data_IF_798479828933
#
_entry.id   IF_798479828933
#
_cell.length_a   1.000
_cell.length_b   1.000
_cell.length_c   1.000
_cell.angle_alpha   90.00
_cell.angle_beta   90.00
_cell.angle_gamma   90.00
#
_symmetry.space_group_name_H-M   'P 1'
#
loop_
_entity.id
_entity.type
_entity.pdbx_description
1 polymer ?
#
# COMPACT_ATOMS: atom_id res chain seq x y z
N UNK A 1 -26.61 -7.23 1.78
CA UNK A 1 -25.88 -6.56 0.66
C UNK A 1 -24.58 -5.42 1.36
N UNK A 2 -23.49 -5.67 1.15
CA UNK A 2 -22.77 -4.71 1.90
C UNK A 2 -22.78 -3.25 1.69
N UNK A 3 -23.20 -2.43 2.40
CA UNK A 3 -24.15 -0.91 2.41
C UNK A 3 -22.78 -0.22 2.80
N UNK A 4 -21.82 -0.08 3.44
CA UNK A 4 -20.28 0.49 3.82
C UNK A 4 -19.73 0.86 2.34
N UNK A 5 -18.89 1.70 2.59
CA UNK A 5 -18.25 2.05 1.77
C UNK A 5 -16.87 1.27 1.99
N UNK A 6 -16.06 0.57 1.30
CA UNK A 6 -14.69 -0.18 2.07
C UNK A 6 -13.77 1.11 2.47
N UNK A 7 -13.49 1.94 1.47
CA UNK A 7 -12.65 2.43 1.57
C UNK A 7 -12.90 4.13 2.96
N UNK A 8 -14.26 4.04 2.99
CA UNK A 8 -14.67 4.82 4.55
C UNK A 8 -14.87 4.17 5.59
N UNK A 9 -14.59 2.91 5.53
CA UNK A 9 -14.75 2.24 6.58
C UNK A 9 -12.97 2.81 7.44
N UNK A 10 -11.93 2.80 6.23
CA UNK A 10 -10.44 3.33 6.81
C UNK A 10 -10.85 4.04 7.30
N UNK A 11 -11.10 5.42 6.77
CA UNK A 11 -11.14 6.67 6.98
C UNK A 11 -11.86 6.83 8.43
N UNK A 12 -12.60 6.22 8.63
CA UNK A 12 -13.08 6.34 9.93
C UNK A 12 -12.21 5.62 11.17
N UNK A 13 -11.82 5.06 11.37
CA UNK A 13 -11.23 3.85 11.79
C UNK A 13 -10.08 4.71 12.48
N UNK A 14 -9.05 5.14 11.02
CA UNK A 14 -8.28 6.03 11.26
C UNK A 14 -8.39 7.24 12.29
N UNK A 15 -9.81 8.16 11.92
CA UNK A 15 -9.64 9.08 12.83
C UNK A 15 -9.94 8.77 14.22
N UNK A 16 -11.00 7.59 14.17
CA UNK A 16 -11.57 7.49 15.66
C UNK A 16 -10.61 6.55 16.70
N UNK A 17 -9.61 5.92 16.08
CA UNK A 17 -8.10 4.99 17.22
C UNK A 17 -7.71 6.27 16.86
N UNK A 18 -7.40 7.04 16.37
CA UNK A 18 -6.27 8.25 16.26
C UNK A 18 -4.73 7.59 17.08
N UNK A 19 -5.26 8.18 18.06
CA UNK A 19 -3.91 7.45 19.58
C UNK A 19 -3.47 6.03 19.89
N UNK A 20 -4.38 5.49 19.48
CA UNK A 20 -4.45 3.83 20.18
C UNK A 20 -2.76 3.36 18.77
N UNK A 21 -2.09 2.13 19.47
CA UNK A 21 -1.16 1.69 18.32
C UNK A 21 -2.21 0.98 17.50
N UNK A 22 -1.54 0.71 16.38
CA UNK A 22 -1.40 0.35 14.65
C UNK A 22 -0.90 -0.89 14.76
N UNK A 23 -0.03 -0.98 14.45
CA UNK A 23 0.90 -1.72 14.04
C UNK A 23 2.40 -1.83 14.85
N UNK A 24 2.94 -2.57 15.22
CA UNK A 24 4.20 -3.03 15.88
C UNK A 24 4.70 -3.68 15.01
N UNK A 25 6.47 -3.91 14.49
CA UNK A 25 6.78 -4.73 14.20
C UNK A 25 7.66 -5.98 15.32
N UNK A 26 7.77 -7.33 14.72
CA UNK A 26 8.22 -7.82 15.53
C UNK A 26 9.70 -7.99 15.84
N UNK A 27 10.11 -8.06 16.67
CA UNK A 27 11.37 -7.51 17.15
C UNK A 27 12.33 -6.53 16.75
N UNK A 28 11.14 -5.05 16.37
CA UNK A 28 11.72 -3.73 16.52
C UNK A 28 11.13 -2.99 17.29
N UNK A 29 11.35 -2.10 18.19
CA UNK A 29 10.95 -0.92 19.20
C UNK A 29 9.94 -0.20 18.83
N UNK A 30 9.92 0.04 17.53
CA UNK A 30 8.83 0.88 16.85
C UNK A 30 7.40 -0.07 16.58
N UNK A 31 6.77 1.03 17.09
CA UNK A 31 5.26 1.43 16.69
C UNK A 31 4.34 2.11 16.32
N UNK A 32 3.82 2.39 15.53
CA UNK A 32 3.08 3.08 15.11
C UNK A 32 1.69 3.17 15.35
N UNK A 33 1.10 4.53 15.83
CA UNK A 33 -0.60 4.66 16.08
C UNK A 33 -0.89 4.92 14.99
N UNK A 34 -2.75 4.72 14.84
CA UNK A 34 -3.70 4.76 13.93
C UNK A 34 -3.06 6.52 13.07
N UNK A 35 -2.64 7.34 14.04
CA UNK A 35 -2.56 9.12 13.72
C UNK A 35 -1.09 8.77 12.70
N UNK A 36 -0.41 8.20 13.41
CA UNK A 36 1.16 7.95 12.05
C UNK A 36 1.00 7.38 11.35
N UNK A 37 0.42 6.01 11.21
CA UNK A 37 -0.26 5.57 9.76
C UNK A 37 -0.77 6.37 9.07
N UNK A 38 -1.36 6.97 8.98
CA UNK A 38 -2.38 7.88 8.20
C UNK A 38 -1.46 9.03 8.00
N UNK A 39 -0.61 9.72 8.90
CA UNK A 39 0.41 10.78 8.40
C UNK A 39 1.15 10.20 7.31
N UNK A 40 2.11 8.88 7.58
CA UNK A 40 2.76 8.18 6.32
C UNK A 40 1.96 7.61 5.26
N UNK A 41 1.06 7.52 5.12
CA UNK A 41 -0.15 7.66 4.28
C UNK A 41 -0.52 8.39 3.59
N UNK A 42 -0.66 9.89 4.25
CA UNK A 42 -0.86 11.19 3.34
C UNK A 42 1.02 11.47 2.97
N UNK A 43 1.57 11.07 3.37
CA UNK A 43 3.08 11.24 3.14
C UNK A 43 3.44 10.62 1.31
N UNK A 44 2.75 9.36 1.03
CA UNK A 44 2.82 8.40 0.06
C UNK A 44 1.91 9.02 -0.89
N UNK A 45 1.05 9.41 -0.25
CA UNK A 45 -0.24 10.48 -1.10
C UNK A 45 0.16 11.57 -2.38
N UNK A 46 0.70 11.93 -1.57
CA UNK A 46 2.13 13.24 -1.80
C UNK A 46 2.72 13.03 -2.96
N UNK A 47 3.18 11.76 -2.74
CA UNK A 47 4.40 11.41 -3.60
C UNK A 47 3.52 10.86 -4.69
N UNK A 48 2.44 10.31 -4.89
CA UNK A 48 1.76 9.70 -5.83
C UNK A 48 1.40 10.52 -6.58
N UNK A 49 0.84 12.27 -6.05
CA UNK A 49 0.22 12.93 -6.94
C UNK A 49 1.76 13.90 -7.55
N UNK A 50 2.79 13.89 -6.60
CA UNK A 50 3.87 14.29 -7.63
C UNK A 50 4.70 13.63 -8.52
N UNK A 51 4.16 12.42 -8.70
CA UNK A 51 4.38 11.40 -9.59
C UNK A 51 3.31 11.00 -10.72
N UNK A 52 2.22 12.33 -10.64
CA UNK A 52 1.28 12.29 -11.48
C UNK A 52 0.38 10.74 -11.43
N UNK A 53 0.50 10.20 -10.18
CA UNK A 53 -0.26 8.83 -10.42
C UNK A 53 -1.87 8.99 -10.93
N UNK A 54 -2.24 8.23 -11.18
CA UNK A 54 -3.79 8.22 -12.06
C UNK A 54 -4.68 7.20 -11.16
N UNK A 55 -5.56 7.07 -10.87
CA UNK A 55 -6.65 6.25 -10.38
C UNK A 55 -6.86 4.69 -11.20
N UNK A 56 -6.84 3.90 -10.86
CA UNK A 56 -6.69 2.67 -11.03
C UNK A 56 -5.41 2.19 -12.11
N UNK A 57 -4.21 3.26 -11.68
CA UNK A 57 -3.02 2.99 -12.22
C UNK A 57 -2.80 1.50 -11.16
N UNK A 58 -1.62 0.51 -11.41
CA UNK A 58 -1.16 -0.74 -10.56
C UNK A 58 0.35 -0.12 -9.68
N UNK A 59 0.28 -0.71 -8.78
CA UNK A 59 1.49 -0.39 -7.73
C UNK A 59 1.82 -2.00 -7.04
N UNK A 60 2.99 -2.20 -7.57
CA UNK A 60 3.02 -3.73 -6.82
C UNK A 60 3.55 -3.47 -5.38
N UNK A 61 3.72 -4.28 -4.56
CA UNK A 61 3.96 -4.64 -3.10
C UNK A 61 4.35 -6.29 -3.07
N UNK A 62 5.93 -5.98 -2.72
CA UNK A 62 6.44 -7.04 -2.88
C UNK A 62 7.72 -7.27 -1.57
N UNK A 63 7.57 -7.89 -0.32
CA UNK A 63 7.92 -7.88 0.81
C UNK A 63 7.98 -8.53 1.94
N UNK A 64 8.72 -8.90 3.09
CA UNK A 64 8.00 -9.60 4.83
C UNK A 64 7.18 -8.10 4.77
N UNK A 65 6.16 -9.23 5.40
CA UNK A 65 5.06 -8.64 6.71
C UNK A 65 5.84 -7.84 7.59
N UNK A 66 5.56 -6.30 6.96
CA UNK A 66 5.59 -5.14 8.37
C UNK A 66 4.95 -4.43 8.21
N UNK A 67 5.10 -3.39 9.21
CA UNK A 67 4.07 -1.69 9.42
C UNK A 67 4.16 -1.72 7.82
N UNK A 68 5.38 -0.76 7.59
CA UNK A 68 5.62 -0.49 6.04
C UNK A 68 4.73 -0.75 4.76
N UNK A 69 5.00 -2.14 4.72
CA UNK A 69 4.10 -3.00 3.92
C UNK A 69 2.52 -2.55 3.83
N UNK A 70 2.46 -2.16 5.15
CA UNK A 70 0.63 -2.65 5.47
C UNK A 70 0.57 -0.69 4.90
N UNK A 71 1.02 -0.05 5.16
CA UNK A 71 1.32 1.37 4.86
C UNK A 71 1.44 1.61 3.44
N UNK A 72 2.10 1.20 2.11
CA UNK A 72 2.21 0.68 1.49
C UNK A 72 1.02 0.57 0.37
N UNK A 73 0.47 -0.60 1.09
CA UNK A 73 -1.08 -1.70 0.82
C UNK A 73 -1.90 -0.02 0.78
N UNK A 74 -2.26 -0.26 2.33
CA UNK A 74 -3.32 1.33 2.85
C UNK A 74 -3.11 2.58 1.76
N UNK A 75 -2.10 2.97 1.90
CA UNK A 75 -1.60 4.39 1.07
C UNK A 75 -2.03 4.01 -0.89
N UNK A 76 -1.46 2.92 -1.41
CA UNK A 76 -1.84 2.37 -2.70
C UNK A 76 -3.74 2.68 -2.76
N UNK A 77 -4.52 1.86 -1.66
CA UNK A 77 -5.86 1.86 -2.17
C UNK A 77 -6.75 2.77 -1.60
N UNK A 78 -6.32 3.43 -0.56
CA UNK A 78 -6.77 4.81 -0.59
C UNK A 78 -6.54 6.24 -1.34
N UNK A 79 -5.62 6.16 -1.96
CA UNK A 79 -5.28 7.12 -3.28
C UNK A 79 -6.18 6.68 -4.13
N UNK A 80 -6.73 5.83 -4.55
CA UNK A 80 -7.70 4.89 -5.86
C UNK A 80 -6.76 4.56 -6.88
N UNK A 81 -5.36 4.00 -6.47
CA UNK A 81 -5.06 3.03 -7.31
C UNK A 81 -4.91 1.84 -6.48
N UNK A 82 -4.36 0.72 -7.63
CA UNK A 82 -5.17 -0.76 -7.60
C UNK A 82 -3.97 -1.63 -6.88
N UNK A 83 -3.97 -1.82 -6.23
CA UNK A 83 -2.84 -2.79 -5.35
C UNK A 83 -2.31 -4.06 -6.39
N UNK A 84 -1.11 -4.32 -5.88
CA UNK A 84 -0.70 -6.28 -6.27
C UNK A 84 0.14 -6.72 -5.67
N UNK A 85 -0.04 -7.40 -4.64
CA UNK A 85 0.38 -8.23 -3.54
C UNK A 85 1.00 -8.93 -4.23
N UNK A 86 2.72 -9.19 -4.14
CA UNK A 86 3.11 -10.23 -4.55
C UNK A 86 3.75 -10.92 -3.10
N UNK A 87 3.72 -11.92 -3.33
CA UNK A 87 4.22 -12.57 -2.01
C UNK A 87 5.77 -12.98 -2.44
N UNK A 88 6.37 -13.01 -1.29
CA UNK A 88 8.21 -12.26 -0.95
C UNK A 88 8.84 -13.88 -1.89
N UNK A 89 8.11 -14.58 -1.27
CA UNK A 89 9.03 -16.20 -1.93
C UNK A 89 9.03 -16.16 -3.03
N UNK A 90 8.41 -15.62 -4.22
CA UNK A 90 8.55 -15.55 -5.90
C UNK A 90 9.61 -15.60 -5.97
N UNK A 91 10.03 -16.27 -7.35
CA UNK A 91 11.07 -16.42 -7.81
C UNK A 91 11.46 -14.83 -8.72
N UNK A 92 12.55 -14.47 -9.29
CA UNK A 92 12.55 -13.16 -10.23
C UNK A 92 11.62 -13.03 -11.54
N UNK A 93 11.75 -14.19 -12.18
CA UNK A 93 11.12 -14.34 -12.99
C UNK A 93 9.60 -14.27 -13.28
N UNK A 94 9.12 -14.49 -11.88
CA UNK A 94 7.36 -14.51 -11.58
C UNK A 94 7.08 -13.02 -11.21
N UNK A 95 8.07 -12.70 -10.20
CA UNK A 95 8.19 -11.13 -10.41
C UNK A 95 7.85 -10.21 -11.46
N UNK A 96 8.87 -9.90 -12.41
CA UNK A 96 8.94 -9.87 -13.87
C UNK A 96 7.79 -9.91 -14.35
N UNK A 97 7.19 -11.22 -14.30
CA UNK A 97 5.91 -11.34 -14.91
C UNK A 97 5.23 -10.88 -14.52
N UNK A 98 4.82 -10.81 -13.11
CA UNK A 98 3.35 -9.99 -12.18
C UNK A 98 3.25 -8.90 -12.59
N UNK A 99 4.69 -8.01 -12.84
CA UNK A 99 4.85 -6.42 -12.84
C UNK A 99 4.60 -6.40 -14.13
N UNK A 100 5.11 -7.02 -14.93
CA UNK A 100 4.95 -6.33 -16.61
C UNK A 100 3.32 -7.10 -16.75
N UNK A 101 3.06 -8.22 -16.37
CA UNK A 101 1.61 -8.54 -16.82
C UNK A 101 0.80 -7.38 -16.28
N UNK A 102 0.60 -7.01 -14.91
CA UNK A 102 -0.41 -6.37 -14.28
C UNK A 102 -0.21 -5.13 -14.75
N UNK A 103 0.81 -4.56 -15.40
CA UNK A 103 0.87 -3.16 -15.92
C UNK A 103 0.98 -2.46 -14.89
N UNK A 104 2.24 -2.91 -13.78
CA UNK A 104 2.28 -1.80 -12.60
C UNK A 104 3.13 -0.72 -12.41
N UNK A 105 2.67 0.14 -12.52
CA UNK A 105 3.87 2.28 -12.60
C UNK A 105 5.00 2.37 -11.67
N UNK A 106 4.53 1.36 -10.28
CA UNK A 106 5.76 1.55 -9.42
C UNK A 106 5.20 0.09 -8.65
N UNK A 107 6.27 -0.18 -8.00
CA UNK A 107 6.91 -1.11 -6.91
C UNK A 107 7.77 -0.38 -5.78
N UNK A 108 6.66 -1.09 -4.55
CA UNK A 108 7.56 -1.42 -3.46
C UNK A 108 8.25 -2.55 -2.86
N UNK A 109 9.07 -2.38 -2.33
CA UNK A 109 10.05 -3.82 -2.43
C UNK A 109 11.29 -3.57 -1.29
N UNK A 110 11.62 -5.20 -0.58
CA UNK A 110 12.84 -4.97 0.15
C UNK A 110 14.18 -4.61 -0.97
N UNK A 111 15.09 -3.76 -0.40
CA UNK A 111 16.67 -4.09 -1.00
C UNK A 111 16.97 -5.13 -1.68
N UNK A 112 16.70 -6.53 -0.55
CA UNK A 112 17.56 -7.27 -1.19
C UNK A 112 16.96 -8.45 -1.85
N UNK A 113 15.10 -8.10 -2.45
CA UNK A 113 14.44 -8.74 -3.77
C UNK A 113 14.63 -7.52 -4.48
N UNK A 114 14.86 -6.31 -4.39
CA UNK A 114 14.81 -5.58 -5.80
C UNK A 114 16.60 -5.87 -6.29
N UNK A 115 17.74 -6.26 -5.49
CA UNK A 115 19.08 -6.61 -5.87
C UNK A 115 19.13 -7.93 -6.73
N UNK A 116 18.24 -8.45 -6.63
CA UNK A 116 18.04 -9.97 -7.36
C UNK A 116 17.03 -9.84 -9.13
N UNK A 117 16.34 -8.54 -9.29
CA UNK A 117 15.39 -8.00 -10.02
C UNK A 117 16.63 -7.11 -11.10
N UNK A 118 15.97 -7.85 -12.70
CA UNK A 118 16.71 -7.15 -13.86
C UNK A 118 15.68 -6.32 -13.93
N UNK A 119 15.98 -5.21 -13.64
CA UNK A 119 15.73 -3.41 -14.27
C UNK A 119 14.99 -3.07 -15.85
N UNK A 120 15.81 -4.11 -16.99
CA UNK A 120 15.72 -4.06 -18.42
C UNK A 120 14.68 -4.60 -18.56
N UNK A 121 14.16 -5.85 -17.51
CA UNK A 121 13.03 -6.41 -18.22
C UNK A 121 11.67 -5.86 -17.29
N UNK A 122 11.66 -4.60 -16.65
CA UNK A 122 10.54 -3.84 -15.56
C UNK A 122 10.53 -2.25 -16.54
N UNK A 123 10.47 -2.62 -17.82
CA UNK A 123 10.31 -1.45 -18.64
C UNK A 123 8.93 -0.68 -18.20
N UNK A 124 7.87 -1.13 -17.40
CA UNK A 124 6.59 -0.42 -17.71
C UNK A 124 6.95 0.45 -16.23
N UNK A 125 7.72 -0.14 -15.33
CA UNK A 125 7.70 0.83 -13.83
C UNK A 125 8.22 2.08 -13.83
N UNK A 126 8.00 3.20 -13.94
CA UNK A 126 8.34 4.72 -13.05
C UNK A 126 9.13 4.51 -12.21
N UNK A 127 9.11 3.96 -11.17
CA UNK A 127 9.69 4.11 -10.22
C UNK A 127 10.17 3.31 -8.97
N UNK A 128 10.60 2.92 -8.24
CA UNK A 128 10.89 1.52 -7.37
C UNK A 128 11.12 2.67 -6.10
N UNK A 129 10.65 1.89 -4.61
CA UNK A 129 10.59 2.29 -3.50
C UNK A 129 11.29 1.42 -2.70
N UNK A 130 11.49 1.31 -1.31
CA UNK A 130 12.39 0.70 -0.45
C UNK A 130 11.18 0.44 0.58
N UNK A 131 10.95 -0.86 0.70
CA UNK A 131 10.17 -0.99 2.51
C UNK A 131 10.59 -0.89 3.28
N UNK A 132 11.96 -0.19 3.54
CA UNK A 132 12.75 -0.03 4.58
C UNK A 132 12.76 1.67 5.37
N UNK A 133 12.09 2.20 4.35
CA UNK A 133 11.90 3.58 4.64
C UNK A 133 11.57 4.38 3.64
N UNK A 134 10.77 4.06 2.75
CA UNK A 134 10.03 4.54 1.35
C UNK A 134 11.11 5.28 0.69
N UNK A 135 12.43 5.30 0.59
CA UNK A 135 13.64 6.32 -0.55
C UNK A 135 13.31 5.61 -1.81
N UNK A 136 13.64 6.07 -2.40
CA UNK A 136 13.81 5.77 -4.22
C UNK A 136 14.74 5.24 -4.35
N UNK A 137 14.73 4.03 -4.73
CA UNK A 137 15.67 2.79 -5.68
C UNK A 137 16.01 2.82 -6.69
N UNK A 138 15.27 3.02 -7.96
CA UNK A 138 15.33 3.71 -8.94
C UNK A 138 14.12 4.44 -9.68
N UNK A 139 13.65 5.06 -10.52
CA UNK A 139 13.47 6.13 -11.02
C UNK A 139 13.56 6.16 -12.54
N UNK A 140 12.92 6.27 -13.01
CA UNK A 140 13.02 7.00 -15.17
C UNK A 140 13.41 7.93 -15.73
N UNK A 141 12.48 8.51 -14.65
CA UNK A 141 12.85 10.38 -15.51
C UNK A 141 13.47 10.98 -14.60
N UNK A 142 14.78 11.10 -14.63
CA UNK A 142 15.68 11.99 -13.70
C UNK A 142 16.14 11.59 -12.26
N UNK A 143 16.21 12.86 -11.62
CA UNK A 143 16.01 13.27 -10.17
C UNK A 143 14.68 13.53 -9.35
N UNK A 144 13.96 13.98 -10.17
CA UNK A 144 12.52 14.24 -9.58
C UNK A 144 12.12 13.95 -8.54
N UNK A 145 11.97 12.20 -7.97
CA UNK A 145 11.49 11.52 -7.16
C UNK A 145 12.53 12.05 -6.17
N UNK A 146 13.57 11.40 -6.20
CA UNK A 146 14.48 12.17 -4.57
C UNK A 146 14.52 13.61 -4.60
N UNK A 147 14.69 14.41 -5.35
CA UNK A 147 14.54 15.61 -4.96
C UNK A 147 13.24 15.72 -4.69
N UNK A 148 12.00 15.74 -4.69
CA UNK A 148 10.46 15.46 -3.56
C UNK A 148 11.18 14.83 -2.43
N UNK A 149 11.48 13.49 -2.47
CA UNK A 149 11.42 13.25 -1.45
C UNK A 149 12.14 13.91 -0.23
N UNK A 150 13.49 14.39 -0.27
CA UNK A 150 14.32 15.33 -0.38
C UNK A 150 13.68 16.48 0.70
N UNK A 151 12.70 16.86 0.00
CA UNK A 151 11.40 18.06 0.59
C UNK A 151 10.17 17.36 1.03
N UNK A 152 9.87 16.38 1.19
CA UNK A 152 8.50 15.63 1.77
C UNK A 152 8.32 16.55 3.12
N UNK A 153 8.83 16.75 3.82
CA UNK A 153 8.20 17.01 4.55
C UNK A 153 7.93 18.92 5.03
N UNK A 154 8.93 18.96 3.71
CA UNK A 154 8.53 20.92 3.42
C UNK A 154 7.09 21.63 2.95
N UNK A 155 6.75 19.44 1.79
CA UNK A 155 5.04 19.08 0.84
C UNK A 155 4.50 19.14 2.45
N UNK A 156 4.89 17.97 3.28
CA UNK A 156 3.65 18.20 4.16
C UNK A 156 3.53 19.39 5.01
N UNK A 157 3.98 20.35 5.53
CA UNK A 157 4.15 21.81 5.94
C UNK A 157 3.28 22.17 5.50
N UNK A 158 3.51 22.88 4.11
CA UNK A 158 3.05 23.46 3.20
C UNK A 158 1.32 23.20 3.15
N UNK A 159 1.11 21.94 2.91
CA UNK A 159 0.07 21.09 2.64
C UNK A 159 -0.79 20.90 4.22
N UNK A 160 -0.25 20.77 5.60
CA UNK A 160 -0.72 21.08 6.53
C UNK A 160 -0.45 21.71 7.84
N UNK A 161 -0.41 23.04 7.92
CA UNK A 161 0.38 24.10 7.77
C UNK A 161 0.42 24.37 9.64
N UNK A 162 -1.10 23.52 10.08
CA UNK A 162 -1.42 23.23 11.01
C UNK A 162 -0.74 21.80 11.86
N UNK A 163 0.01 21.05 11.36
CA UNK A 163 0.39 19.91 11.64
C UNK A 163 -1.22 19.02 10.03
N UNK A 164 -0.54 17.20 10.46
CA UNK A 164 -1.47 16.78 9.94
C UNK A 164 -2.01 15.68 11.00
N UNK A 165 -3.88 16.07 10.94
CA UNK A 165 -4.10 15.82 12.09
C UNK A 165 -5.48 14.98 11.95
N UNK A 166 -6.27 14.14 12.91
CA UNK A 166 -7.28 13.18 12.49
C UNK A 166 -8.13 13.92 11.71
N UNK A 167 -8.95 15.44 11.54
CA UNK A 167 -9.63 15.56 10.59
C UNK A 167 -9.45 16.14 9.18
N UNK A 168 -7.93 15.61 8.86
CA UNK A 168 -6.96 15.66 7.52
C UNK A 168 -7.03 14.30 6.75
N UNK A 169 -7.46 13.54 7.32
CA UNK A 169 -8.02 11.93 7.02
C UNK A 169 -9.05 12.35 5.91
N UNK A 170 -8.29 12.21 4.86
CA UNK A 170 -9.69 12.05 3.90
C UNK A 170 -9.18 11.51 2.40
N UNK A 171 -9.58 10.39 1.82
CA UNK A 171 -9.28 9.02 1.25
C UNK A 171 -10.70 9.43 0.16
N UNK A 172 -9.45 8.83 -0.91
CA UNK A 172 -10.56 8.93 -2.17
C UNK A 172 -12.07 7.97 -1.72
N UNK A 173 -13.02 8.48 -2.63
CA UNK A 173 -14.46 7.95 -2.25
C UNK A 173 -14.31 7.31 -3.72
N UNK A 174 -14.31 5.83 -3.86
CA UNK A 174 -14.74 5.36 -4.99
C UNK A 174 -15.38 3.87 -4.16
N UNK A 175 -16.55 3.77 -5.53
CA UNK A 175 -17.50 2.58 -5.43
C UNK A 175 -17.30 1.45 -5.45
N UNK A 176 -17.88 0.52 -4.02
CA UNK A 176 -17.11 -1.23 -3.67
C UNK A 176 -17.17 -1.78 -5.06
N UNK A 177 -17.87 -1.40 -6.04
CA UNK A 177 -17.98 -2.69 -7.55
C UNK A 177 -16.66 -1.98 -8.12
N UNK A 178 -15.51 -1.26 -7.94
CA UNK A 178 -14.33 -1.21 -8.27
C UNK A 178 -12.94 -2.12 -8.09
N UNK A 179 -12.46 -2.57 -9.37
CA UNK A 179 -10.92 -3.31 -9.04
C UNK A 179 -10.09 -2.59 -8.13
N UNK A 180 -9.89 -2.99 -7.00
CA UNK A 180 -8.65 -2.74 -5.58
C UNK A 180 -7.72 -2.65 -5.55
N UNK A 181 -7.71 -4.81 -5.95
CA UNK A 181 -6.13 -5.78 -5.61
C UNK A 181 -6.29 -6.24 -6.86
N UNK A 182 -5.19 -6.63 -7.33
CA UNK A 182 -5.01 -7.58 -8.50
C UNK A 182 -4.00 -8.56 -7.39
N UNK A 183 -4.75 -9.91 -7.15
CA UNK A 183 -3.94 -11.47 -6.40
C UNK A 183 -3.40 -12.20 -7.59
N UNK A 184 -2.22 -12.57 -8.00
CA UNK A 184 -1.92 -13.27 -8.47
C UNK A 184 -1.35 -14.20 -7.70
N UNK A 185 -1.91 -15.87 -8.21
CA UNK A 185 -1.87 -17.54 -7.47
C UNK A 185 -1.10 -17.93 -8.83
N UNK A 186 -0.96 -18.70 -8.22
CA UNK A 186 0.43 -20.41 -9.01
C UNK A 186 -0.38 -20.91 -9.73
N UNK A 187 -0.98 -20.59 -10.95
CA UNK A 187 -1.83 -21.10 -11.67
C UNK A 187 -0.83 -22.64 -12.37
N UNK A 188 -1.98 -23.73 -12.34
CA UNK A 188 -1.73 -25.24 -12.56
C UNK A 188 -1.24 -25.27 -13.53
N UNK A 189 -1.18 -24.13 -14.76
CA UNK A 189 -0.75 -24.41 -16.32
C UNK A 189 0.65 -23.89 -16.38
N UNK A 190 1.23 -23.49 -15.41
CA UNK A 190 2.57 -22.87 -15.07
C UNK A 190 2.77 -21.40 -15.24
N UNK A 191 1.80 -20.33 -15.29
CA UNK A 191 1.75 -19.07 -15.37
C UNK A 191 0.84 -18.54 -14.38
N UNK A 192 1.25 -17.48 -13.72
CA UNK A 192 0.10 -16.69 -12.62
C UNK A 192 -0.69 -15.84 -13.29
N UNK A 193 -1.67 -15.97 -12.70
CA UNK A 193 -3.55 -15.65 -12.90
C UNK A 193 -3.64 -14.91 -12.01
N UNK A 194 -3.84 -13.43 -12.56
CA UNK A 194 -4.85 -12.00 -11.69
C UNK A 194 -6.04 -12.15 -11.59
N UNK A 195 -6.13 -12.86 -10.39
CA UNK A 195 -7.67 -12.32 -10.05
C UNK A 195 -8.19 -11.04 -9.19
N UNK A 196 -8.77 -10.19 -9.89
CA UNK A 196 -9.28 -8.84 -9.85
C UNK A 196 -10.11 -9.29 -8.07
N UNK A 197 -10.03 -8.24 -7.77
CA UNK A 197 -10.90 -8.35 -6.01
C UNK A 197 -10.97 -6.67 -6.08
N UNK A 198 -12.38 -6.77 -5.82
CA UNK A 198 -13.16 -5.75 -5.83
C UNK A 198 -13.50 -4.99 -4.25
N UNK A 199 -13.82 -3.83 -4.00
CA UNK A 199 -14.17 -3.33 -2.79
C UNK A 199 -15.08 -4.02 -1.98
N UNK A 200 -15.86 -4.40 -3.09
CA UNK A 200 -17.56 -5.86 -2.32
C UNK A 200 -16.42 -6.81 -1.71
N UNK A 201 -15.33 -7.22 -2.41
CA UNK A 201 -14.98 -8.45 -1.79
C UNK A 201 -13.62 -8.43 -0.82
N UNK A 202 -13.07 -6.99 -0.83
CA UNK A 202 -12.51 -6.88 0.27
C UNK A 202 -13.40 -6.28 1.32
N UNK A 203 -14.84 -5.62 1.51
CA UNK A 203 -15.99 -5.28 2.79
C UNK A 203 -15.97 -6.31 3.00
N UNK A 204 -16.54 -7.30 2.30
CA UNK A 204 -17.49 -8.84 2.64
C UNK A 204 -16.79 -9.22 3.54
N UNK A 205 -15.15 -9.57 3.73
CA UNK A 205 -14.46 -9.89 4.83
C UNK A 205 -14.36 -9.54 6.14
N UNK A 206 -14.22 -7.69 6.04
CA UNK A 206 -13.93 -6.89 6.98
C UNK A 206 -15.77 -7.10 7.59
N UNK A 207 -16.47 -6.68 6.54
CA UNK A 207 -18.24 -6.93 7.23
C UNK A 207 -18.14 -8.33 8.68
N UNK A 208 -17.77 -9.21 7.44
CA UNK A 208 -17.69 -10.89 8.20
C UNK A 208 -17.44 -10.27 9.24
N UNK A 209 -15.75 -10.05 9.43
CA UNK A 209 -14.66 -10.05 11.39
C UNK A 209 -15.72 -9.20 11.75
N UNK A 210 -16.28 -8.07 11.33
CA UNK A 210 -16.92 -7.25 12.24
C UNK A 210 -18.37 -7.63 13.51
N UNK A 211 -19.05 -8.71 11.92
CA UNK A 211 -20.36 -8.88 12.96
C UNK A 211 -19.76 -10.49 14.00
N UNK A 212 -18.99 -11.32 13.56
CA UNK A 212 -18.38 -12.30 14.50
C UNK A 212 -17.93 -12.27 15.35
N UNK A 213 -18.00 -10.56 16.01
CA UNK A 213 -17.55 -10.21 17.23
C UNK A 213 -15.63 -10.92 17.82
N UNK A 214 -15.07 -11.61 16.61
CA UNK A 214 -13.79 -12.11 17.44
C UNK A 214 -12.37 -11.37 18.08
N UNK A 215 -12.82 -9.86 17.66
CA UNK A 215 -12.14 -9.27 18.24
C UNK A 215 -12.65 -8.09 19.01
N UNK A 216 -12.23 -7.58 19.46
CA UNK A 216 -12.10 -6.48 20.73
C UNK A 216 -11.61 -4.90 20.79
N UNK A 217 -11.78 -4.15 20.60
CA UNK A 217 -11.10 -2.59 20.50
C UNK A 217 -9.95 -3.00 21.84
N UNK A 218 -9.14 -2.94 21.32
CA UNK A 218 -7.46 -3.12 22.12
C UNK A 218 -6.59 -4.79 22.03
N UNK A 219 -7.63 -5.53 21.41
CA UNK A 219 -6.79 -6.65 21.52
C UNK A 219 -5.64 -6.44 20.03
N UNK A 220 -4.58 -7.63 20.06
CA UNK A 220 -3.26 -7.58 19.60
C UNK A 220 -3.58 -8.60 18.41
N UNK A 221 -3.65 -8.67 17.58
CA UNK A 221 -3.41 -9.78 16.31
C UNK A 221 -1.92 -9.60 15.73
N UNK A 222 -1.49 -10.91 16.03
CA UNK A 222 -0.06 -11.42 15.10
C UNK A 222 -0.14 -11.98 13.86
N UNK A 223 0.24 -11.02 12.72
CA UNK A 223 0.59 -11.65 11.52
C UNK A 223 1.43 -11.84 11.40
N UNK A 224 1.49 -13.40 10.58
CA UNK A 224 2.66 -14.13 10.57
C UNK A 224 2.90 -14.86 9.11
N UNK A 225 1.60 -14.87 8.79
CA UNK A 225 1.37 -15.80 7.27
C UNK A 225 1.64 -14.52 6.30
N UNK A 226 1.88 -15.26 5.16
CA UNK A 226 2.59 -13.77 3.97
C UNK A 226 1.16 -13.75 3.19
#
# INVERSE_FOLDING_TARGET
MIQENFIKLYEQSFRENWDLPCYTDYGEDESYSYGQVAQEIAKLHLLFKHCSLRRGDKIAVIGKNNSRWCIAYMATITYGAIVVPILQDFNPNDVHHIVTHSESVFLFTSDSIWDHLEEERLTGLRAVFSLSDFRCLHQRDGETINRFLKHLDDEMHETYPKGFRREDVQYTTLSNDKVMLLNYTSGTTGFSKGVMLTGNNLAGNVTFGIRTELLKKGDKVLSFLP
#
